data_IF_946331351707
#
_entry.id   IF_946331351707
#
_cell.length_a   1.000
_cell.length_b   1.000
_cell.length_c   1.000
_cell.angle_alpha   90.00
_cell.angle_beta   90.00
_cell.angle_gamma   90.00
#
_symmetry.space_group_name_H-M   'P 1'
#
loop_
_entity.id
_entity.type
_entity.pdbx_description
1 polymer ?
#
# COMPACT_ATOMS: atom_id res chain seq x y z
N UNK A 1 -21.85 -23.59 5.21
CA UNK A 1 -23.29 -22.94 4.68
C UNK A 1 -23.89 -23.84 3.84
N UNK A 2 -25.66 -24.12 3.87
CA UNK A 2 -25.86 -24.84 3.38
C UNK A 2 -26.42 -23.49 1.52
N UNK A 3 -25.29 -24.98 1.15
CA UNK A 3 -25.74 -24.38 -0.59
C UNK A 3 -27.19 -24.30 -1.53
N UNK A 4 -27.46 -23.52 -1.85
CA UNK A 4 -28.69 -23.80 -2.85
C UNK A 4 -28.82 -24.76 -3.61
N UNK A 5 -30.22 -24.89 -4.30
CA UNK A 5 -30.37 -26.13 -5.31
C UNK A 5 -29.49 -25.92 -6.33
N UNK A 6 -29.65 -24.69 -6.96
CA UNK A 6 -28.48 -23.77 -8.11
C UNK A 6 -27.40 -23.70 -8.27
N UNK A 7 -26.93 -23.94 -6.99
CA UNK A 7 -25.17 -23.86 -6.50
C UNK A 7 -24.84 -25.20 -6.71
N UNK A 8 -25.83 -26.33 -5.95
CA UNK A 8 -25.37 -27.92 -6.19
C UNK A 8 -25.25 -28.38 -7.36
N UNK A 9 -26.12 -28.13 -8.16
CA UNK A 9 -26.57 -27.93 -9.59
C UNK A 9 -25.47 -27.51 -10.70
N UNK A 10 -24.67 -26.48 -9.99
CA UNK A 10 -24.05 -26.08 -10.97
C UNK A 10 -22.45 -26.81 -10.44
N UNK A 11 -22.46 -27.21 -9.55
CA UNK A 11 -20.89 -27.67 -8.86
C UNK A 11 -21.07 -28.99 -9.56
N UNK A 12 -22.30 -29.99 -9.66
CA UNK A 12 -22.46 -31.07 -10.28
C UNK A 12 -21.59 -31.21 -11.35
N UNK A 13 -22.34 -30.27 -12.10
CA UNK A 13 -22.07 -30.23 -13.69
C UNK A 13 -21.09 -29.26 -14.18
N UNK A 14 -20.11 -28.64 -13.29
CA UNK A 14 -18.81 -28.65 -13.24
C UNK A 14 -17.72 -29.81 -13.39
N UNK A 15 -17.88 -30.81 -12.01
CA UNK A 15 -17.43 -31.76 -11.84
C UNK A 15 -17.69 -32.51 -13.04
N UNK A 16 -18.77 -33.04 -13.40
CA UNK A 16 -19.12 -33.88 -14.73
C UNK A 16 -18.55 -33.65 -16.00
N UNK A 17 -18.19 -32.38 -16.39
CA UNK A 17 -17.77 -32.03 -18.11
C UNK A 17 -16.26 -31.67 -17.68
N UNK A 18 -16.03 -31.89 -16.21
CA UNK A 18 -14.18 -31.20 -15.89
C UNK A 18 -12.84 -32.59 -17.01
N UNK A 19 -13.52 -33.40 -17.41
CA UNK A 19 -12.51 -34.27 -18.01
C UNK A 19 -12.94 -33.78 -19.99
N UNK A 20 -13.94 -33.33 -19.60
CA UNK A 20 -14.02 -32.86 -21.68
C UNK A 20 -13.14 -30.88 -21.63
N UNK A 21 -12.74 -30.64 -20.50
CA UNK A 21 -12.06 -29.63 -20.27
C UNK A 21 -10.67 -29.95 -20.06
N UNK A 22 -10.09 -30.34 -21.09
CA UNK A 22 -8.51 -30.79 -21.85
C UNK A 22 -7.71 -29.43 -21.02
N UNK A 23 -8.14 -28.55 -20.79
CA UNK A 23 -7.24 -26.68 -20.42
C UNK A 23 -8.43 -26.12 -19.87
N UNK A 24 -8.00 -24.92 -18.83
CA UNK A 24 -8.34 -23.68 -19.00
C UNK A 24 -7.93 -22.91 -20.01
N UNK A 25 -8.73 -22.72 -20.99
CA UNK A 25 -8.63 -21.34 -21.81
C UNK A 25 -8.53 -20.04 -22.27
N UNK A 26 -10.09 -20.11 -21.28
CA UNK A 26 -10.46 -18.71 -20.76
C UNK A 26 -10.87 -17.97 -19.68
N UNK A 27 -11.12 -16.38 -19.58
CA UNK A 27 -11.03 -16.02 -18.07
C UNK A 27 -12.47 -16.19 -17.42
N UNK A 28 -13.44 -17.03 -18.66
CA UNK A 28 -14.54 -16.88 -17.93
C UNK A 28 -14.15 -18.74 -17.30
N UNK A 29 -13.98 -19.70 -17.89
CA UNK A 29 -14.03 -21.11 -17.08
C UNK A 29 -12.64 -21.05 -16.18
N UNK A 30 -11.82 -19.95 -15.95
CA UNK A 30 -11.09 -19.31 -14.74
C UNK A 30 -11.92 -19.53 -13.53
N UNK A 31 -12.57 -17.97 -14.11
CA UNK A 31 -13.83 -17.55 -13.00
C UNK A 31 -14.53 -18.74 -12.39
N UNK A 32 -15.34 -19.81 -13.45
CA UNK A 32 -16.23 -20.83 -12.98
C UNK A 32 -15.13 -21.50 -11.41
N UNK A 33 -13.79 -22.00 -12.03
CA UNK A 33 -13.38 -22.51 -11.18
C UNK A 33 -12.99 -22.05 -9.74
N UNK A 34 -12.76 -20.05 -9.61
CA UNK A 34 -12.98 -19.89 -8.78
C UNK A 34 -14.51 -19.96 -8.13
N UNK A 35 -15.61 -19.90 -8.78
CA UNK A 35 -16.88 -20.09 -7.92
C UNK A 35 -17.16 -21.30 -7.70
N UNK A 36 -16.58 -22.25 -7.82
CA UNK A 36 -16.86 -23.46 -7.63
C UNK A 36 -15.94 -23.42 -5.85
N UNK A 37 -14.38 -23.05 -5.96
CA UNK A 37 -13.88 -22.95 -4.85
C UNK A 37 -14.44 -22.07 -3.87
N UNK A 38 -15.35 -21.36 -4.21
CA UNK A 38 -15.73 -20.05 -3.08
C UNK A 38 -16.80 -21.24 -2.79
N UNK A 39 -18.16 -21.48 -3.13
CA UNK A 39 -18.98 -22.37 -3.13
C UNK A 39 -18.36 -23.24 -1.88
N UNK A 40 -17.62 -24.26 -2.47
CA UNK A 40 -16.85 -25.03 -1.69
C UNK A 40 -16.45 -24.91 -0.23
N UNK A 41 -15.78 -23.18 0.07
CA UNK A 41 -15.03 -22.91 1.09
C UNK A 41 -15.90 -23.44 2.39
N UNK A 42 -14.79 -24.45 3.19
CA UNK A 42 -15.17 -24.79 4.54
C UNK A 42 -15.03 -23.98 5.63
N UNK A 43 -14.35 -22.99 5.35
CA UNK A 43 -13.95 -21.62 6.15
C UNK A 43 -13.61 -20.09 5.94
N UNK A 44 -13.69 -19.23 6.67
CA UNK A 44 -13.73 -18.16 6.46
C UNK A 44 -12.53 -17.46 5.36
N UNK A 45 -11.81 -17.78 6.21
CA UNK A 45 -10.14 -17.78 5.61
C UNK A 45 -10.07 -18.01 3.84
N UNK A 46 -10.35 -19.26 3.54
CA UNK A 46 -10.65 -19.50 1.95
C UNK A 46 -11.33 -18.73 1.38
N UNK A 47 -12.60 -18.80 1.95
CA UNK A 47 -13.35 -17.92 1.23
C UNK A 47 -13.45 -16.55 0.75
N UNK A 48 -12.46 -15.52 1.68
CA UNK A 48 -11.63 -14.64 1.34
C UNK A 48 -10.83 -14.82 0.57
N UNK A 49 -9.87 -15.69 0.76
CA UNK A 49 -8.96 -15.93 -0.68
C UNK A 49 -9.38 -16.09 -1.93
N UNK A 50 -10.37 -17.06 -2.24
CA UNK A 50 -10.69 -17.16 -3.83
C UNK A 50 -11.76 -16.02 -4.05
N UNK A 51 -12.47 -15.64 -2.97
CA UNK A 51 -13.32 -14.00 -3.64
C UNK A 51 -12.39 -12.77 -4.07
N UNK A 52 -10.98 -12.77 -3.70
CA UNK A 52 -10.21 -11.72 -3.84
C UNK A 52 -9.26 -12.13 -4.90
N UNK A 53 -9.05 -13.33 -5.37
CA UNK A 53 -8.74 -14.10 -6.65
C UNK A 53 -9.55 -13.56 -7.50
N UNK A 54 -11.26 -14.03 -7.45
CA UNK A 54 -12.16 -14.03 -8.45
C UNK A 54 -11.96 -12.53 -8.92
N UNK A 55 -11.89 -11.34 -7.98
CA UNK A 55 -12.01 -9.79 -8.46
C UNK A 55 -10.56 -9.40 -8.73
N UNK A 56 -9.87 -10.00 -8.47
CA UNK A 56 -8.30 -9.34 -9.19
C UNK A 56 -8.04 -10.05 -11.05
N UNK A 57 -8.75 -11.11 -11.03
CA UNK A 57 -8.58 -11.97 -12.34
C UNK A 57 -9.92 -10.88 -13.40
N UNK A 58 -10.82 -10.50 -12.49
CA UNK A 58 -12.12 -10.34 -13.11
C UNK A 58 -12.61 -8.89 -12.80
N UNK A 59 -11.91 -7.92 -12.62
CA UNK A 59 -12.04 -6.58 -11.49
C UNK A 59 -13.13 -5.76 -12.34
N UNK A 60 -13.60 -5.60 -13.43
CA UNK A 60 -14.87 -5.08 -13.77
C UNK A 60 -16.10 -5.62 -15.06
N UNK A 61 -15.68 -6.85 -15.53
CA UNK A 61 -16.20 -8.12 -16.07
C UNK A 61 -17.49 -8.07 -14.73
N UNK A 62 -18.70 -7.71 -15.39
CA UNK A 62 -19.58 -8.51 -14.07
C UNK A 62 -19.71 -10.06 -14.50
N UNK A 63 -20.22 -10.48 -13.32
CA UNK A 63 -19.99 -11.88 -13.17
C UNK A 63 -21.02 -12.59 -13.91
N UNK A 64 -21.23 -12.23 -15.30
CA UNK A 64 -21.86 -12.28 -16.93
C UNK A 64 -22.52 -13.86 -16.60
N UNK A 65 -23.27 -13.96 -15.67
CA UNK A 65 -24.58 -14.93 -15.69
C UNK A 65 -24.28 -16.32 -14.23
N UNK A 66 -23.18 -15.38 -13.12
CA UNK A 66 -23.44 -16.53 -12.08
C UNK A 66 -23.58 -15.30 -11.10
N UNK A 67 -24.92 -14.71 -11.12
CA UNK A 67 -25.21 -13.30 -10.52
C UNK A 67 -26.36 -13.82 -9.88
N UNK A 68 -26.82 -15.29 -10.04
CA UNK A 68 -28.05 -16.36 -9.48
C UNK A 68 -27.29 -17.19 -9.10
N UNK A 69 -25.51 -17.42 -8.76
CA UNK A 69 -25.26 -17.93 -8.01
C UNK A 69 -24.49 -18.00 -6.48
N UNK A 70 -24.10 -16.55 -6.99
CA UNK A 70 -23.20 -15.70 -5.96
C UNK A 70 -23.77 -14.23 -5.57
N UNK A 71 -23.91 -14.34 -4.11
CA UNK A 71 -24.21 -13.48 -3.22
C UNK A 71 -23.18 -12.30 -3.51
N UNK A 72 -22.97 -11.26 -4.49
CA UNK A 72 -22.04 -10.60 -4.89
C UNK A 72 -21.63 -9.73 -3.83
N UNK A 73 -23.18 -9.00 -3.30
CA UNK A 73 -22.08 -8.23 -1.96
C UNK A 73 -21.27 -8.57 -0.94
N UNK A 74 -21.99 -10.13 -0.36
CA UNK A 74 -21.16 -10.83 0.33
C UNK A 74 -19.85 -11.25 -0.28
N UNK A 75 -19.72 -11.68 -1.81
CA UNK A 75 -18.39 -11.79 -2.29
C UNK A 75 -17.24 -10.68 -2.44
N UNK A 76 -17.66 -9.36 -2.65
CA UNK A 76 -17.12 -8.09 -2.33
C UNK A 76 -16.78 -7.59 -0.79
N UNK A 77 -17.25 -7.98 -0.02
CA UNK A 77 -17.30 -8.03 1.51
C UNK A 77 -15.90 -8.78 2.14
N UNK A 78 -16.29 -10.40 1.38
CA UNK A 78 -15.09 -11.12 1.57
C UNK A 78 -13.69 -10.87 1.26
N UNK A 79 -13.37 -10.95 -0.55
CA UNK A 79 -12.35 -9.74 -0.97
C UNK A 79 -11.93 -8.69 -0.32
N UNK A 80 -12.61 -7.77 0.09
CA UNK A 80 -12.15 -6.16 0.98
C UNK A 80 -11.74 -6.63 2.07
N UNK A 81 -11.69 -7.67 2.73
CA UNK A 81 -11.63 -8.36 3.98
C UNK A 81 -9.98 -8.89 3.93
N UNK A 82 -9.96 -9.58 2.80
CA UNK A 82 -8.68 -10.14 2.35
C UNK A 82 -7.64 -9.26 1.61
N UNK A 83 -8.46 -8.20 1.42
CA UNK A 83 -7.35 -7.01 0.69
C UNK A 83 -6.87 -6.46 1.92
N UNK A 84 -7.60 -5.94 3.11
CA UNK A 84 -7.13 -5.11 4.23
C UNK A 84 -6.23 -6.95 4.66
N UNK A 85 -6.05 -7.68 5.28
CA UNK A 85 -5.27 -8.85 5.49
C UNK A 85 -4.29 -8.73 4.73
N UNK A 86 -3.95 -8.66 3.82
CA UNK A 86 -2.79 -8.58 2.53
C UNK A 86 -2.35 -7.24 2.87
N UNK A 87 -2.50 -6.16 2.23
CA UNK A 87 -2.52 -4.81 2.98
C UNK A 87 -1.14 -4.78 4.42
N UNK A 88 -2.26 -5.10 5.38
CA UNK A 88 -1.69 -5.16 6.65
C UNK A 88 -0.47 -6.16 6.88
N UNK A 89 -0.36 -7.16 6.31
CA UNK A 89 0.64 -8.11 6.50
C UNK A 89 1.97 -7.53 5.75
N UNK A 90 1.49 -6.90 4.63
CA UNK A 90 2.86 -6.34 4.07
C UNK A 90 3.44 -5.19 4.97
N UNK A 91 2.61 -4.34 5.49
CA UNK A 91 3.22 -3.52 6.16
C UNK A 91 4.18 -4.14 7.37
N UNK A 92 3.53 -5.21 8.16
CA UNK A 92 4.02 -5.78 9.18
C UNK A 92 5.43 -6.90 8.97
N UNK A 93 5.17 -7.07 7.21
CA UNK A 93 6.69 -8.03 7.10
C UNK A 93 7.40 -6.90 6.47
N UNK A 94 7.12 -5.72 6.48
CA UNK A 94 8.42 -4.46 5.72
C UNK A 94 8.57 -3.88 7.49
N UNK A 95 8.19 -3.59 8.33
CA UNK A 95 8.57 -2.87 9.32
C UNK A 95 9.41 -4.90 10.13
N UNK A 96 8.86 -5.69 10.20
CA UNK A 96 9.84 -6.89 10.74
C UNK A 96 11.12 -6.72 9.74
N UNK A 97 11.39 -6.33 8.72
CA UNK A 97 12.31 -6.33 7.83
C UNK A 97 13.33 -5.17 8.16
N UNK A 98 12.66 -3.51 8.82
CA UNK A 98 13.61 -3.10 8.63
C UNK A 98 14.06 -3.15 10.13
N UNK A 99 13.44 -4.08 11.35
CA UNK A 99 13.74 -4.16 12.90
C UNK A 99 14.66 -5.25 12.66
N UNK A 100 14.96 -6.22 11.41
CA UNK A 100 15.89 -7.18 11.40
C UNK A 100 17.03 -6.52 11.10
N UNK A 101 17.25 -5.76 9.93
CA UNK A 101 18.17 -4.90 9.55
C UNK A 101 18.57 -4.01 10.69
N UNK A 102 18.17 -3.41 11.71
CA UNK A 102 18.61 -2.74 12.63
C UNK A 102 18.08 -1.07 12.42
N UNK A 103 16.98 -0.58 11.31
CA UNK A 103 16.83 0.32 10.53
C UNK A 103 15.80 0.89 10.68
N UNK A 104 14.93 0.38 11.87
CA UNK A 104 13.71 1.22 12.31
C UNK A 104 13.89 2.12 13.01
N UNK A 105 13.75 3.00 13.24
CA UNK A 105 14.26 3.90 14.20
C UNK A 105 13.45 5.10 14.40
N UNK A 106 12.24 5.65 13.45
CA UNK A 106 11.43 6.52 13.10
C UNK A 106 10.74 6.33 14.65
N UNK A 107 10.20 7.43 15.64
CA UNK A 107 9.84 7.27 16.38
C UNK A 107 8.21 8.72 16.31
N UNK A 108 7.56 8.53 16.73
CA UNK A 108 5.88 8.90 16.87
C UNK A 108 6.45 10.88 16.80
N UNK A 109 6.94 10.95 17.74
CA UNK A 109 6.91 12.47 17.78
C UNK A 109 7.82 13.26 16.60
N UNK A 110 9.37 12.23 16.41
CA UNK A 110 9.57 12.23 14.97
C UNK A 110 8.80 12.45 13.56
N UNK A 111 7.83 11.41 13.64
CA UNK A 111 7.02 11.54 12.53
C UNK A 111 5.94 12.90 12.80
N UNK A 112 5.17 12.79 14.12
CA UNK A 112 4.55 14.56 14.01
C UNK A 112 5.14 15.53 13.76
N UNK A 113 6.26 15.39 14.22
CA UNK A 113 7.27 16.78 13.60
C UNK A 113 7.41 17.12 11.92
N UNK A 114 7.40 15.67 11.36
CA UNK A 114 7.46 15.77 10.05
C UNK A 114 6.35 15.91 9.41
N UNK A 115 5.41 15.90 9.81
CA UNK A 115 3.67 16.05 9.77
C UNK A 115 3.87 17.85 9.67
N UNK A 116 4.14 18.34 10.83
CA UNK A 116 3.87 19.49 11.06
C UNK A 116 4.71 20.29 9.65
N UNK A 117 5.87 19.72 10.23
CA UNK A 117 6.57 20.47 9.32
C UNK A 117 6.38 20.29 7.56
N UNK A 118 5.69 19.76 7.18
CA UNK A 118 4.83 20.00 6.06
C UNK A 118 3.35 20.44 5.89
N UNK A 119 2.74 21.16 7.30
CA UNK A 119 1.75 21.61 7.13
C UNK A 119 0.23 20.56 7.19
N UNK A 120 0.86 19.64 7.62
CA UNK A 120 -0.42 18.48 7.35
C UNK A 120 -0.48 17.90 6.10
N UNK A 121 0.57 18.48 4.97
CA UNK A 121 0.24 18.07 3.79
C UNK A 121 0.96 16.79 3.37
N UNK A 122 0.37 16.44 1.72
CA UNK A 122 1.45 15.51 1.09
C UNK A 122 2.75 16.31 1.06
N UNK A 123 3.96 15.98 1.48
CA UNK A 123 5.22 16.95 0.93
C UNK A 123 5.69 16.98 -0.29
N UNK A 124 4.80 16.08 -1.28
CA UNK A 124 5.10 16.08 -2.70
C UNK A 124 3.73 17.11 -3.25
N UNK A 125 2.61 15.98 -3.47
CA UNK A 125 1.37 17.25 -4.48
C UNK A 125 1.06 18.41 -3.04
N UNK A 126 1.10 18.33 -2.00
CA UNK A 126 0.36 19.23 -0.77
C UNK A 126 -1.13 18.56 -0.98
N UNK A 127 -1.39 17.88 -1.34
CA UNK A 127 -3.45 17.47 -1.10
C UNK A 127 -3.37 17.22 0.75
N UNK A 128 -4.14 17.61 1.26
CA UNK A 128 -4.68 17.35 2.87
C UNK A 128 -5.65 15.97 2.95
N UNK A 129 -4.85 14.96 2.81
CA UNK A 129 -5.38 13.58 2.50
C UNK A 129 -5.01 12.87 3.94
N UNK A 130 -5.17 11.91 4.29
CA UNK A 130 -4.13 10.72 5.07
C UNK A 130 -3.03 10.38 4.34
N UNK A 131 -1.98 11.06 5.28
CA UNK A 131 -0.53 10.64 5.41
C UNK A 131 -0.17 9.45 5.43
N UNK A 132 0.87 8.99 4.92
CA UNK A 132 1.43 7.56 4.88
C UNK A 132 2.90 7.97 5.48
N UNK A 133 3.94 7.00 5.83
CA UNK A 133 5.18 6.37 5.64
C UNK A 133 5.97 6.57 4.63
N UNK A 134 6.61 8.03 4.02
CA UNK A 134 7.06 7.34 2.46
C UNK A 134 8.83 7.37 2.61
N UNK A 135 9.20 6.32 2.20
CA UNK A 135 10.84 6.43 1.93
C UNK A 135 10.99 6.99 0.75
N UNK A 136 11.73 8.29 0.85
CA UNK A 136 12.68 8.58 0.01
C UNK A 136 13.73 7.88 -0.76
N UNK A 137 14.53 7.19 -0.39
CA UNK A 137 14.89 6.31 -0.60
C UNK A 137 14.35 5.23 -0.81
N UNK A 138 13.84 4.20 -1.74
CA UNK A 138 12.76 3.10 -0.86
C UNK A 138 13.40 2.15 -0.58
N UNK A 139 13.41 1.28 0.30
CA UNK A 139 13.71 0.30 0.96
C UNK A 139 14.45 -1.12 0.17
N UNK A 140 13.70 -1.56 -0.74
CA UNK A 140 14.32 -1.97 -1.68
C UNK A 140 15.76 -1.28 -2.27
N UNK A 141 16.51 -0.51 -2.09
CA UNK A 141 17.50 0.30 -2.51
C UNK A 141 18.28 1.00 -1.03
N UNK A 142 17.78 0.18 -0.18
CA UNK A 142 18.75 0.24 1.64
C UNK A 142 18.04 1.33 2.22
N UNK A 143 17.13 2.57 1.92
CA UNK A 143 16.41 3.28 2.56
C UNK A 143 15.80 2.87 4.04
N UNK A 144 16.76 3.40 5.07
CA UNK A 144 15.60 3.41 6.32
C UNK A 144 14.79 3.67 6.68
N UNK A 145 14.01 3.10 8.11
CA UNK A 145 12.58 3.27 8.94
C UNK A 145 12.86 4.54 9.51
N UNK A 146 13.53 5.88 9.28
CA UNK A 146 14.36 6.93 9.69
C UNK A 146 13.36 8.24 9.38
N UNK A 147 13.96 8.69 10.17
CA UNK A 147 13.71 10.55 10.17
C UNK A 147 14.22 11.06 8.87
N UNK A 148 15.60 10.28 8.77
CA UNK A 148 16.35 10.98 7.89
C UNK A 148 15.93 10.48 6.25
N UNK A 149 14.98 9.53 6.10
CA UNK A 149 14.49 8.94 5.27
C UNK A 149 13.15 8.72 4.90
N UNK A 150 12.33 9.19 5.94
CA UNK A 150 10.79 8.88 5.97
C UNK A 150 10.05 10.62 5.75
N UNK A 151 9.33 10.71 5.11
CA UNK A 151 8.35 11.80 4.66
C UNK A 151 7.14 11.35 4.69
N UNK A 152 6.28 12.26 5.13
CA UNK A 152 4.19 12.55 4.87
C UNK A 152 4.36 12.31 3.18
N UNK A 153 3.29 11.69 2.69
CA UNK A 153 2.56 11.32 1.97
C UNK A 153 1.15 10.95 1.61
N UNK A 154 0.52 11.10 0.50
CA UNK A 154 -0.44 10.68 -0.10
C UNK A 154 -0.53 9.56 0.00
N UNK A 155 -1.42 8.46 -0.14
CA UNK A 155 -1.19 6.96 -0.64
C UNK A 155 -1.00 7.42 -2.16
N UNK A 156 -1.40 7.83 -3.02
CA UNK A 156 -1.37 8.61 -4.35
C UNK A 156 -0.35 8.06 -4.90
N UNK A 157 0.78 9.12 -4.26
CA UNK A 157 2.09 9.49 -4.17
C UNK A 157 2.98 8.70 -3.85
N UNK A 158 2.27 7.92 -3.00
CA UNK A 158 3.83 7.03 -2.17
C UNK A 158 3.51 5.97 -3.22
N UNK A 159 1.80 5.39 -3.61
CA UNK A 159 2.05 4.37 -4.76
C UNK A 159 2.86 4.80 -5.60
N UNK A 160 2.05 6.12 -6.41
CA UNK A 160 2.73 6.29 -7.55
C UNK A 160 4.26 6.76 -7.73
N UNK A 161 5.42 6.72 -6.24
CA UNK A 161 6.39 6.86 -6.38
C UNK A 161 7.46 5.18 -6.35
N UNK A 162 6.55 4.54 -5.85
CA UNK A 162 6.93 2.90 -5.11
C UNK A 162 8.53 3.27 -4.91
N UNK A 163 8.82 2.26 -6.03
CA UNK A 163 10.75 2.02 -5.68
C UNK A 163 11.11 2.89 -6.88
N UNK A 164 10.93 3.66 -7.32
CA UNK A 164 11.54 4.53 -8.53
C UNK A 164 12.88 5.56 -7.17
N UNK A 165 13.25 6.30 -8.39
CA UNK A 165 14.31 7.11 -7.64
C UNK A 165 13.25 8.73 -6.98
N UNK A 166 13.22 8.72 -6.16
CA UNK A 166 12.49 10.38 -5.37
C UNK A 166 13.01 11.61 -6.65
N UNK A 167 14.19 11.97 -6.69
CA UNK A 167 14.39 12.63 -7.62
C UNK A 167 14.04 13.10 -9.02
N UNK A 168 14.10 11.91 -9.96
CA UNK A 168 14.00 11.48 -11.12
C UNK A 168 12.03 11.24 -11.19
N UNK A 169 11.47 10.23 -10.03
CA UNK A 169 9.99 10.45 -10.24
C UNK A 169 9.58 12.06 -9.94
N UNK A 170 9.72 12.78 -9.25
CA UNK A 170 9.13 14.06 -8.56
C UNK A 170 9.13 15.07 -9.63
N UNK A 171 10.18 14.88 -10.18
CA UNK A 171 10.51 16.08 -11.28
C UNK A 171 9.37 15.85 -12.25
N UNK A 172 9.67 14.45 -12.69
CA UNK A 172 8.33 13.72 -13.76
C UNK A 172 6.93 14.27 -13.52
N UNK A 173 6.41 14.65 -12.53
CA UNK A 173 5.15 14.39 -11.96
C UNK A 173 4.39 16.11 -13.05
N UNK A 174 2.81 15.77 -13.03
CA UNK A 174 2.26 17.12 -13.56
C UNK A 174 1.87 18.11 -12.31
N UNK A 175 2.49 17.79 -11.22
CA UNK A 175 2.29 18.50 -9.70
C UNK A 175 3.55 19.18 -8.93
N UNK A 176 4.98 18.73 -9.96
CA UNK A 176 6.38 19.00 -9.69
C UNK A 176 5.59 20.49 -9.31
N UNK A 177 6.53 21.07 -7.71
CA UNK A 177 6.41 22.13 -7.38
C UNK A 177 8.19 21.92 -6.65
N UNK A 178 8.87 23.27 -7.11
CA UNK A 178 10.00 23.39 -6.61
C UNK A 178 10.82 23.80 -5.31
N UNK A 179 9.56 24.45 -4.50
CA UNK A 179 9.74 24.79 -3.28
C UNK A 179 9.24 23.70 -2.18
N UNK A 180 8.79 22.91 -2.95
CA UNK A 180 8.23 21.46 -1.97
C UNK A 180 9.75 20.76 -2.18
N UNK A 181 10.16 20.60 -3.64
CA UNK A 181 11.05 19.31 -3.47
C UNK A 181 12.14 20.13 -3.15
N UNK A 182 12.56 21.75 -2.54
CA UNK A 182 13.55 22.49 -1.73
C UNK A 182 13.18 21.84 -0.25
N UNK A 183 11.78 22.10 0.16
CA UNK A 183 11.43 21.33 1.45
C UNK A 183 11.24 20.16 1.64
N UNK A 184 11.58 19.52 1.59
CA UNK A 184 12.20 17.94 1.08
C UNK A 184 13.35 17.84 1.28
N UNK A 185 14.21 18.20 0.81
CA UNK A 185 15.43 18.44 0.91
C UNK A 185 16.13 19.09 2.51
N UNK A 186 15.71 20.11 2.16
CA UNK A 186 15.71 20.97 3.45
C UNK A 186 15.25 20.00 4.94
N UNK A 187 14.26 19.26 4.64
CA UNK A 187 14.07 18.23 5.90
C UNK A 187 14.87 17.31 6.10
N UNK A 188 15.01 16.53 5.06
CA UNK A 188 16.18 15.76 4.99
C UNK A 188 17.81 16.30 5.43
N UNK A 189 17.88 17.28 4.86
CA UNK A 189 19.11 17.69 5.08
C UNK A 189 19.56 18.42 6.86
N UNK A 190 18.52 19.02 6.62
CA UNK A 190 18.46 19.52 8.72
C UNK A 190 18.78 18.37 9.66
N UNK A 191 18.54 16.61 9.52
CA UNK A 191 18.50 15.98 10.01
C UNK A 191 19.85 14.92 9.59
N UNK A 192 20.77 15.57 8.72
CA UNK A 192 22.32 15.27 8.70
C UNK A 192 23.20 16.16 9.31
N UNK A 193 22.87 16.81 10.18
CA UNK A 193 23.52 17.89 11.02
C UNK A 193 22.82 17.45 12.72
N UNK A 194 23.93 17.05 12.97
CA UNK A 194 23.40 16.90 14.63
C UNK A 194 24.31 17.79 15.74
N UNK A 195 24.44 18.26 14.82
CA UNK A 195 25.50 20.00 15.76
C UNK A 195 25.33 20.68 15.39
N UNK A 196 24.25 21.87 15.97
CA UNK A 196 24.24 23.43 16.00
C UNK A 196 22.91 23.84 16.81
N UNK A 197 23.44 23.96 18.22
CA UNK A 197 22.63 24.78 19.02
C UNK A 197 22.55 24.20 20.55
N UNK A 198 23.81 25.11 21.19
CA UNK A 198 23.63 26.16 21.84
C UNK A 198 24.61 26.06 22.25
N UNK A 199 25.13 27.83 22.24
CA UNK A 199 26.26 28.42 22.93
C UNK A 199 25.48 30.28 22.42
N UNK A 200 24.61 30.55 23.16
CA UNK A 200 24.24 32.04 24.12
C UNK A 200 25.03 31.58 25.48
N UNK A 201 25.83 32.59 25.55
CA UNK A 201 26.53 33.93 26.34
C UNK A 201 28.36 34.11 26.19
N UNK A 202 28.47 35.53 26.18
CA UNK A 202 29.61 36.13 26.32
C UNK A 202 30.80 36.08 25.67
N UNK A 203 31.17 37.02 25.27
CA UNK A 203 32.00 38.40 25.74
C UNK A 203 32.53 39.32 24.51
N UNK A 204 32.34 40.52 25.04
CA UNK A 204 33.25 41.69 24.60
C UNK A 204 34.01 41.89 23.15
N UNK A 205 33.90 42.62 22.35
CA UNK A 205 34.99 43.19 22.24
C UNK A 205 34.68 44.04 21.36
N UNK A 206 34.56 45.46 21.32
CA UNK A 206 34.16 46.75 20.82
C UNK A 206 36.00 46.76 20.45
N UNK A 207 36.27 46.86 18.61
CA UNK A 207 37.41 47.81 18.48
C UNK A 207 36.50 48.37 17.15
N UNK A 208 35.84 49.77 16.97
CA UNK A 208 36.53 50.84 15.82
C UNK A 208 37.83 51.02 15.96
N UNK A 209 37.72 51.46 14.43
CA UNK A 209 38.65 51.79 13.83
C UNK A 209 38.55 53.56 13.79
#
# INVERSE_FOLDING_TARGET
MNLTEKQKAFIDHYYATLDEKNSIATIEEMVEVFVVLYLEANDDDKRERVAYSILTINPTIKLMGLEELLDVNELYEHAATRQKKVKNGAIVAQEKRHRHRGDFSLTDAEWENAVHHFNNECAYCGKKEKLTFEHVVPFSKGGSFGKENIIPACSTCNSSKNDLDYDHWYRNQSFYDEMRDQRVMTYLGQMNNPGSNDDGLSEDHVLFA
#
